data_IF_100518083077
#
_entry.id   IF_100518083077
#
_cell.length_a   1.000
_cell.length_b   1.000
_cell.length_c   1.000
_cell.angle_alpha   90.00
_cell.angle_beta   90.00
_cell.angle_gamma   90.00
#
_symmetry.space_group_name_H-M   'P 1'
#
loop_
_entity.id
_entity.type
_entity.pdbx_description
1 polymer ?
#
# COMPACT_ATOMS: atom_id res chain seq x y z
N UNK A 1 15.35 18.61 -9.50
CA UNK A 1 15.93 17.84 -8.22
C UNK A 1 14.80 17.46 -7.47
N UNK A 2 13.48 18.17 -7.38
CA UNK A 2 12.66 18.03 -6.34
C UNK A 2 11.79 16.60 -6.76
N UNK A 3 11.47 16.58 -8.04
CA UNK A 3 10.67 15.18 -8.93
C UNK A 3 11.58 14.54 -8.86
N UNK A 4 12.70 14.49 -8.81
CA UNK A 4 13.63 13.21 -9.56
C UNK A 4 13.58 12.34 -7.90
N UNK A 5 14.17 12.52 -6.79
CA UNK A 5 13.92 12.48 -5.56
C UNK A 5 12.34 11.90 -5.40
N UNK A 6 11.26 12.32 -5.59
CA UNK A 6 10.00 11.83 -5.75
C UNK A 6 10.23 10.50 -6.66
N UNK A 7 10.82 10.64 -7.96
CA UNK A 7 10.62 9.01 -8.99
C UNK A 7 11.25 8.19 -8.30
N UNK A 8 12.55 8.65 -7.75
CA UNK A 8 13.33 7.24 -7.44
C UNK A 8 12.64 6.72 -5.96
N UNK A 9 11.67 7.06 -4.87
CA UNK A 9 11.54 6.99 -4.17
C UNK A 9 9.99 6.00 -4.30
N UNK A 10 9.26 6.44 -5.57
CA UNK A 10 8.48 5.14 -6.07
C UNK A 10 8.85 4.27 -6.74
N UNK A 11 9.96 4.27 -7.65
CA UNK A 11 10.46 3.55 -8.01
C UNK A 11 10.98 2.04 -7.15
N UNK A 12 11.94 2.66 -6.08
CA UNK A 12 12.03 2.00 -4.88
C UNK A 12 11.30 0.86 -4.28
N UNK A 13 9.66 1.31 -4.37
CA UNK A 13 8.99 0.73 -3.99
C UNK A 13 8.49 -0.41 -4.45
N UNK A 14 8.39 0.31 -5.83
CA UNK A 14 8.27 -1.11 -7.13
C UNK A 14 8.82 -1.93 -7.68
N UNK A 15 10.04 -1.65 -7.07
CA UNK A 15 11.40 -3.02 -7.65
C UNK A 15 11.16 -4.16 -6.93
N UNK A 16 9.96 -4.42 -5.75
CA UNK A 16 9.91 -5.61 -5.40
C UNK A 16 8.68 -6.24 -5.91
N UNK A 17 7.74 -5.29 -7.03
CA UNK A 17 6.59 -6.26 -7.27
C UNK A 17 6.90 -6.43 -8.72
N UNK A 18 7.90 -5.57 -9.26
CA UNK A 18 8.17 -5.61 -10.70
C UNK A 18 9.67 -5.11 -11.39
N UNK A 19 10.28 -5.93 -11.01
CA UNK A 19 11.64 -5.27 -11.52
C UNK A 19 12.17 -5.15 -12.22
N UNK A 20 11.52 -5.24 -13.49
CA UNK A 20 11.93 -4.32 -15.20
C UNK A 20 11.50 -3.09 -15.22
N UNK A 21 10.47 -2.85 -14.43
CA UNK A 21 9.77 -1.23 -13.68
C UNK A 21 11.30 -0.21 -13.30
N UNK A 22 12.73 -1.17 -12.80
CA UNK A 22 13.84 -0.31 -12.76
C UNK A 22 14.00 -0.12 -13.90
N UNK A 23 14.50 -0.77 -14.54
CA UNK A 23 14.94 -0.02 -15.85
C UNK A 23 13.96 0.67 -16.78
N UNK A 24 13.16 1.16 -16.80
CA UNK A 24 12.35 1.82 -17.32
C UNK A 24 12.14 2.72 -16.88
N UNK A 25 12.21 3.13 -15.29
CA UNK A 25 12.23 4.45 -14.42
C UNK A 25 14.14 5.06 -15.08
N UNK A 26 14.81 4.01 -14.87
CA UNK A 26 16.38 4.51 -15.24
C UNK A 26 16.25 5.41 -16.51
N UNK A 27 15.65 4.78 -17.28
CA UNK A 27 15.66 5.28 -18.76
C UNK A 27 14.50 6.56 -18.76
N UNK A 28 13.56 6.69 -18.11
CA UNK A 28 12.85 7.95 -18.00
C UNK A 28 13.24 8.83 -17.24
N UNK A 29 14.00 8.54 -16.19
CA UNK A 29 15.23 9.68 -15.55
C UNK A 29 15.84 10.50 -16.65
N UNK A 30 17.03 9.77 -17.58
CA UNK A 30 17.57 9.99 -18.35
C UNK A 30 17.30 11.28 -18.81
N UNK A 31 15.61 10.63 -19.95
CA UNK A 31 15.04 11.34 -20.76
C UNK A 31 14.56 12.71 -20.01
N UNK A 32 13.92 12.46 -18.74
CA UNK A 32 13.15 13.81 -18.34
C UNK A 32 14.58 14.78 -17.78
N UNK A 33 15.81 14.00 -17.35
CA UNK A 33 17.03 15.02 -17.24
C UNK A 33 17.49 15.96 -18.55
N UNK A 34 17.49 15.07 -19.29
CA UNK A 34 17.48 15.52 -21.12
C UNK A 34 16.37 16.97 -21.21
N UNK A 35 15.53 16.33 -21.20
CA UNK A 35 14.30 17.31 -21.35
C UNK A 35 14.30 18.50 -20.22
N UNK A 36 14.35 18.49 -18.95
CA UNK A 36 14.58 19.61 -18.05
C UNK A 36 15.77 20.39 -18.17
N UNK A 37 17.10 20.19 -18.95
CA UNK A 37 17.73 20.46 -19.19
C UNK A 37 17.89 21.46 -20.49
N UNK A 38 17.17 20.76 -21.59
CA UNK A 38 16.75 21.83 -22.49
C UNK A 38 15.54 22.78 -22.75
N UNK A 39 15.05 22.01 -21.39
CA UNK A 39 13.93 23.14 -21.51
C UNK A 39 14.52 24.44 -20.39
N UNK A 40 15.17 24.15 -19.48
CA UNK A 40 16.21 25.66 -19.09
C UNK A 40 16.68 26.13 -19.36
N UNK A 41 17.53 25.47 -20.85
CA UNK A 41 18.67 26.57 -21.18
C UNK A 41 17.62 27.40 -22.51
N UNK A 42 16.59 26.86 -23.11
CA UNK A 42 15.88 27.65 -24.27
C UNK A 42 14.91 28.01 -24.22
N UNK A 43 14.02 27.81 -22.89
CA UNK A 43 12.73 28.18 -23.04
C UNK A 43 12.62 29.24 -21.38
N UNK A 44 13.38 29.23 -20.30
CA UNK A 44 13.47 29.82 -19.45
C UNK A 44 14.02 30.71 -19.30
N UNK A 45 13.67 32.25 -18.73
CA UNK A 45 14.80 32.99 -18.27
C UNK A 45 15.50 32.56 -17.11
N UNK A 46 16.46 33.77 -16.60
CA UNK A 46 17.50 32.92 -15.68
C UNK A 46 16.76 33.96 -14.45
N UNK A 47 16.33 33.25 -13.43
CA UNK A 47 15.50 33.86 -12.01
C UNK A 47 16.56 34.38 -11.65
N UNK A 48 15.44 35.92 -10.87
CA UNK A 48 16.00 37.03 -10.71
C UNK A 48 16.62 37.21 -9.39
N UNK A 49 16.11 36.27 -8.82
CA UNK A 49 16.30 35.84 -7.20
C UNK A 49 16.84 34.44 -7.12
N UNK A 50 18.40 33.94 -6.36
CA UNK A 50 18.76 32.56 -6.12
C UNK A 50 17.93 31.95 -5.34
N UNK A 51 17.12 30.97 -5.29
CA UNK A 51 16.66 29.67 -4.93
C UNK A 51 17.22 29.34 -3.72
N UNK A 52 16.38 29.58 -2.15
CA UNK A 52 17.39 29.16 -1.18
C UNK A 52 16.83 28.13 -1.00
N UNK A 53 18.09 27.00 -0.47
CA UNK A 53 18.06 25.84 -0.87
C UNK A 53 17.53 25.26 0.76
N UNK A 54 16.82 26.26 1.53
CA UNK A 54 16.26 26.16 3.03
C UNK A 54 14.73 25.89 2.30
N UNK A 55 14.57 26.42 1.44
CA UNK A 55 13.05 26.42 1.02
C UNK A 55 12.64 24.87 0.29
N UNK A 56 13.70 24.81 -0.14
CA UNK A 56 13.83 23.16 -0.96
C UNK A 56 13.21 21.99 0.36
N UNK A 57 14.33 22.07 1.41
CA UNK A 57 14.26 21.43 2.35
C UNK A 57 13.19 21.30 3.09
N UNK A 58 12.22 22.45 3.54
CA UNK A 58 11.06 22.71 4.15
C UNK A 58 9.67 21.98 3.43
N UNK A 59 9.76 22.14 2.00
CA UNK A 59 8.90 21.77 0.85
C UNK A 59 9.15 20.11 1.11
N UNK A 60 10.51 19.44 1.07
CA UNK A 60 10.29 17.79 1.21
C UNK A 60 10.07 17.65 2.29
N UNK A 61 10.01 18.33 3.38
CA UNK A 61 9.79 17.36 4.58
C UNK A 61 8.09 17.74 4.58
N UNK A 62 7.51 17.94 4.05
CA UNK A 62 5.89 18.36 4.45
C UNK A 62 5.43 17.39 3.33
N UNK A 63 5.93 16.76 2.15
CA UNK A 63 5.53 16.39 1.17
C UNK A 63 5.94 14.60 1.55
N UNK A 64 7.25 14.44 2.07
CA UNK A 64 7.82 13.31 2.71
C UNK A 64 6.74 12.59 4.16
N UNK A 65 6.27 13.34 4.67
CA UNK A 65 5.09 12.79 5.60
C UNK A 65 3.97 12.62 5.06
N UNK A 66 3.22 13.88 3.66
CA UNK A 66 2.36 13.40 3.16
C UNK A 66 2.09 11.92 2.24
N UNK A 67 3.31 11.05 1.18
CA UNK A 67 3.89 10.32 1.39
C UNK A 67 3.75 9.09 1.97
N UNK A 68 4.09 9.00 3.17
CA UNK A 68 3.88 8.66 4.22
C UNK A 68 2.95 7.99 4.74
N UNK A 69 1.83 9.15 4.54
CA UNK A 69 0.32 8.89 4.77
C UNK A 69 -0.15 8.23 3.88
N UNK A 70 0.22 8.40 3.06
CA UNK A 70 -0.59 7.97 1.63
C UNK A 70 0.19 6.50 1.28
N UNK A 71 0.85 5.89 1.70
CA UNK A 71 1.67 4.76 1.83
C UNK A 71 1.10 3.95 2.67
N UNK A 72 0.65 4.62 3.87
CA UNK A 72 -0.15 3.65 5.16
C UNK A 72 -1.20 3.39 4.86
N UNK A 73 -2.10 4.34 4.14
CA UNK A 73 -3.51 4.68 3.66
C UNK A 73 -3.54 3.50 2.78
N UNK A 74 -2.66 3.46 1.75
CA UNK A 74 -2.61 2.08 0.82
C UNK A 74 -2.17 0.82 1.29
N UNK A 75 -1.33 0.69 2.41
CA UNK A 75 -1.36 -0.79 2.84
C UNK A 75 -2.22 -0.95 3.85
N UNK A 76 -3.09 -0.28 4.25
CA UNK A 76 -4.39 -0.44 5.48
C UNK A 76 -5.26 -0.87 3.94
N UNK A 77 -5.02 -0.38 3.31
CA UNK A 77 -6.23 -0.71 2.10
C UNK A 77 -6.10 -2.29 1.41
N UNK A 78 -4.92 -1.99 0.90
CA UNK A 78 -4.52 -3.56 0.66
C UNK A 78 -4.43 -4.74 1.39
N UNK A 79 -4.44 -4.44 2.72
CA UNK A 79 -4.26 -5.74 4.25
C UNK A 79 -5.52 -5.80 4.79
N UNK A 80 -6.64 -4.52 4.27
CA UNK A 80 -8.05 -4.55 4.99
C UNK A 80 -8.86 -5.28 3.50
N UNK A 81 -8.73 -4.84 2.03
CA UNK A 81 -9.19 -5.83 1.24
C UNK A 81 -9.15 -7.19 1.15
N UNK A 82 -10.60 -7.40 1.38
CA UNK A 82 -10.41 -9.29 1.15
C UNK A 82 -10.89 -9.82 -0.31
N UNK A 83 -10.62 -8.83 -1.50
CA UNK A 83 -10.75 -9.02 -3.01
C UNK A 83 -9.84 -9.74 -3.45
N UNK A 84 -8.37 -10.35 -2.12
CA UNK A 84 -7.41 -11.43 -3.04
C UNK A 84 -8.27 -12.45 -2.54
N UNK A 85 -9.24 -13.40 -2.74
CA UNK A 85 -9.99 -14.42 -2.67
C UNK A 85 -8.63 -15.56 -2.37
N UNK A 86 -8.15 -16.15 -1.24
CA UNK A 86 -7.10 -17.08 -1.27
C UNK A 86 -8.17 -18.08 -0.37
N UNK A 87 -9.07 -17.87 0.06
CA UNK A 87 -10.00 -18.65 0.65
C UNK A 87 -10.63 -19.40 -0.69
N UNK A 88 -10.93 -20.79 -0.70
CA UNK A 88 -11.58 -21.69 -1.23
C UNK A 88 -13.07 -20.99 -1.31
N UNK A 89 -13.72 -21.50 0.00
CA UNK A 89 -14.92 -20.54 -0.14
C UNK A 89 -15.23 -19.84 -0.09
N UNK A 90 -14.44 -18.79 -0.45
CA UNK A 90 -14.59 -17.51 -1.19
C UNK A 90 -13.81 -16.81 -2.40
N UNK A 91 -13.59 -17.76 -2.74
CA UNK A 91 -12.40 -17.42 -3.83
C UNK A 91 -13.90 -17.11 -5.50
N UNK A 92 -14.95 -18.31 -5.01
CA UNK A 92 -15.62 -17.79 -6.44
C UNK A 92 -16.99 -17.38 -5.67
N UNK A 93 -17.55 -17.04 -4.53
CA UNK A 93 -18.33 -16.70 -3.84
C UNK A 93 -18.63 -14.71 -4.30
N UNK A 94 -17.08 -14.17 -4.61
CA UNK A 94 -17.50 -13.03 -4.96
C UNK A 94 -17.44 -12.98 -6.44
N UNK A 95 -17.22 -13.86 -7.57
CA UNK A 95 -17.65 -13.73 -8.89
C UNK A 95 -19.08 -14.28 -9.13
N UNK A 96 -19.65 -14.81 -7.85
CA UNK A 96 -21.27 -15.11 -8.13
C UNK A 96 -21.78 -14.21 -8.80
N UNK A 97 -22.05 -12.67 -7.93
CA UNK A 97 -22.35 -11.27 -7.80
C UNK A 97 -21.97 -10.63 -8.92
N UNK A 98 -21.27 -10.96 -9.94
CA UNK A 98 -20.68 -10.41 -11.51
C UNK A 98 -20.99 -11.10 -12.31
N UNK A 99 -21.48 -12.58 -12.39
CA UNK A 99 -21.93 -13.62 -12.63
C UNK A 99 -20.41 -14.41 -13.83
N UNK A 100 -19.84 -14.17 -13.34
CA UNK A 100 -18.28 -15.04 -14.11
C UNK A 100 -17.89 -16.20 -12.87
N UNK A 101 -18.91 -16.40 -11.85
CA UNK A 101 -18.51 -17.72 -11.12
C UNK A 101 -18.49 -18.76 -11.89
N UNK A 102 -17.40 -19.59 -11.59
CA UNK A 102 -16.69 -20.81 -12.32
C UNK A 102 -17.62 -22.35 -11.86
N UNK A 103 -17.91 -22.31 -10.32
CA UNK A 103 -18.55 -23.22 -9.90
C UNK A 103 -20.37 -23.26 -9.82
N UNK A 104 -20.67 -24.08 -10.51
CA UNK A 104 -22.45 -24.66 -10.18
C UNK A 104 -22.61 -23.98 -8.65
N UNK A 105 -23.92 -23.04 -8.63
CA UNK A 105 -24.58 -23.21 -7.16
C UNK A 105 -24.46 -24.36 -6.82
N UNK A 106 -24.01 -24.29 -5.31
CA UNK A 106 -24.24 -25.08 -4.40
C UNK A 106 -23.92 -26.45 -4.22
N UNK A 107 -22.67 -26.82 -5.10
CA UNK A 107 -22.12 -27.70 -5.85
C UNK A 107 -20.81 -27.73 -4.84
N UNK A 108 -20.34 -26.97 -4.05
CA UNK A 108 -19.22 -26.43 -3.34
C UNK A 108 -19.17 -27.68 -2.21
N UNK A 109 -18.16 -28.50 -2.00
CA UNK A 109 -17.76 -29.54 -1.01
C UNK A 109 -17.01 -29.02 -0.04
N UNK A 110 -17.39 -28.71 1.10
CA UNK A 110 -16.19 -28.17 2.10
C UNK A 110 -15.43 -29.02 3.08
N UNK A 111 -15.24 -30.53 2.39
CA UNK A 111 -14.75 -31.38 2.97
C UNK A 111 -13.70 -31.74 1.77
N UNK A 112 -13.78 -31.18 0.73
CA UNK A 112 -12.60 -31.25 -0.52
C UNK A 112 -12.49 -30.52 -1.14
N UNK A 113 -12.99 -29.02 -0.33
CA UNK A 113 -12.40 -28.03 -0.92
C UNK A 113 -12.69 -27.74 -2.65
N UNK A 114 -13.72 -28.38 -3.05
CA UNK A 114 -14.18 -28.26 -4.53
C UNK A 114 -15.07 -28.10 -4.71
N UNK A 115 -15.39 -27.94 -6.23
CA UNK A 115 -16.51 -27.61 -7.02
C UNK A 115 -17.20 -28.17 -8.38
N UNK A 116 -17.86 -28.22 -8.77
CA UNK A 116 -18.47 -28.84 -9.96
C UNK A 116 -18.28 -27.33 -11.04
N UNK A 117 -17.73 -27.39 -12.05
CA UNK A 117 -17.55 -26.50 -13.13
C UNK A 117 -18.65 -25.99 -14.06
N UNK A 118 -18.82 -25.13 -14.38
CA UNK A 118 -19.63 -24.52 -15.66
C UNK A 118 -19.32 -25.08 -16.93
N UNK A 119 -19.20 -26.15 -17.23
CA UNK A 119 -18.66 -26.41 -18.96
C UNK A 119 -18.55 -25.67 -19.85
N UNK A 120 -19.96 -24.69 -20.04
CA UNK A 120 -20.04 -23.64 -21.09
C UNK A 120 -18.80 -22.39 -20.38
N UNK A 121 -18.45 -22.33 -19.19
CA UNK A 121 -17.72 -21.33 -19.02
C UNK A 121 -16.13 -21.18 -20.06
N UNK A 122 -15.82 -20.47 -20.62
CA UNK A 122 -14.73 -20.57 -21.41
C UNK A 122 -13.12 -20.50 -20.82
N UNK A 123 -13.16 -20.38 -18.93
CA UNK A 123 -12.32 -20.79 -18.36
C UNK A 123 -12.69 -21.93 -17.65
N UNK A 124 -13.52 -22.93 -17.68
CA UNK A 124 -13.66 -24.00 -17.37
C UNK A 124 -13.06 -25.28 -17.85
N UNK A 125 -12.63 -24.77 -19.21
CA UNK A 125 -11.55 -26.38 -19.80
C UNK A 125 -10.34 -26.17 -19.00
N UNK A 126 -9.97 -24.77 -18.61
CA UNK A 126 -8.79 -24.92 -18.26
C UNK A 126 -8.85 -25.94 -16.82
N UNK A 127 -9.73 -25.46 -15.88
CA UNK A 127 -9.96 -25.90 -14.77
C UNK A 127 -10.54 -27.60 -15.25
N UNK A 128 -10.84 -27.73 -15.97
CA UNK A 128 -11.43 -29.54 -15.89
C UNK A 128 -10.19 -30.57 -16.25
N UNK A 129 -10.24 -31.18 -14.88
CA UNK A 129 -9.74 -32.90 -15.48
C UNK A 129 -9.68 -33.45 -16.19
N UNK A 130 -10.86 -33.24 -17.49
CA UNK A 130 -11.10 -34.11 -18.83
C UNK A 130 -10.45 -33.37 -19.60
N UNK A 131 -9.63 -32.02 -20.19
CA UNK A 131 -9.28 -31.71 -20.82
C UNK A 131 -8.41 -32.55 -21.79
N UNK A 132 -6.91 -32.48 -21.13
CA UNK A 132 -5.73 -33.05 -21.36
C UNK A 132 -5.05 -33.92 -19.89
N UNK A 133 -4.95 -34.75 -20.14
CA UNK A 133 -4.10 -35.22 -18.82
C UNK A 133 -2.36 -34.84 -18.29
N UNK A 134 -2.49 -33.72 -18.66
CA UNK A 134 -1.59 -32.51 -18.21
C UNK A 134 -2.28 -31.33 -17.81
N UNK A 135 -3.91 -31.60 -17.03
CA UNK A 135 -4.34 -30.53 -15.93
C UNK A 135 -3.86 -29.75 -15.04
N UNK A 136 -3.40 -28.27 -15.00
CA UNK A 136 -2.86 -27.87 -14.24
C UNK A 136 -3.40 -27.74 -13.37
N UNK A 137 -4.95 -28.18 -12.93
CA UNK A 137 -5.84 -28.22 -11.73
C UNK A 137 -6.02 -30.03 -11.08
N UNK A 138 -5.59 -30.38 -11.37
CA UNK A 138 -5.56 -32.18 -10.58
C UNK A 138 -6.30 -32.52 -9.61
N UNK A 139 -6.14 -31.63 -8.54
CA UNK A 139 -6.47 -31.35 -7.13
C UNK A 139 -8.44 -30.85 -7.15
N UNK A 140 -8.62 -30.36 -8.36
CA UNK A 140 -9.85 -29.77 -8.95
C UNK A 140 -9.97 -28.24 -8.27
N UNK A 141 -10.70 -27.71 -8.95
CA UNK A 141 -11.24 -26.03 -8.61
C UNK A 141 -12.16 -26.09 -7.42
N UNK A 142 -11.96 -24.91 -6.68
CA UNK A 142 -11.24 -24.21 -6.69
C UNK A 142 -9.83 -24.23 -5.85
N UNK A 143 -9.77 -25.41 -4.94
CA UNK A 143 -8.81 -26.14 -4.40
C UNK A 143 -7.52 -26.18 -5.07
N UNK A 144 -6.76 -26.29 -6.33
CA UNK A 144 -5.80 -26.15 -7.02
C UNK A 144 -5.32 -24.42 -6.86
N UNK A 145 -5.98 -23.59 -6.64
CA UNK A 145 -5.72 -22.27 -6.97
C UNK A 145 -5.51 -21.60 -5.47
N UNK A 146 -6.36 -21.68 -4.28
CA UNK A 146 -6.55 -21.54 -3.05
C UNK A 146 -5.38 -22.03 -1.90
N UNK A 147 -5.40 -24.03 -2.08
CA UNK A 147 -4.79 -24.42 -1.28
C UNK A 147 -3.67 -25.42 -1.96
N UNK A 148 -4.26 -25.63 -3.12
CA UNK A 148 -2.87 -26.41 -3.92
C UNK A 148 -1.89 -25.81 -4.50
N UNK A 149 -1.08 -26.14 -5.83
CA UNK A 149 0.46 -25.87 -6.35
C UNK A 149 0.85 -24.29 -6.43
N UNK A 150 -0.88 -23.36 -7.03
CA UNK A 150 -0.93 -22.27 -7.47
C UNK A 150 -0.55 -21.20 -6.08
N UNK A 151 -1.04 -21.91 -5.10
CA UNK A 151 -0.87 -20.94 -3.87
C UNK A 151 0.02 -20.69 -3.59
N UNK A 152 0.26 -19.40 -3.89
CA UNK A 152 2.42 -18.73 -2.98
C UNK A 152 1.67 -17.54 -2.17
N UNK A 153 2.94 -17.74 -1.42
CA UNK A 153 3.15 -16.76 -0.62
C UNK A 153 2.58 -16.67 0.71
N UNK A 154 2.86 -16.11 1.97
CA UNK A 154 2.68 -15.95 3.06
C UNK A 154 1.10 -15.87 3.79
N UNK A 155 0.26 -15.47 2.92
CA UNK A 155 -1.01 -15.36 3.14
C UNK A 155 -1.97 -16.13 2.48
N UNK A 156 -1.77 -17.15 2.20
CA UNK A 156 -2.91 -18.37 1.87
C UNK A 156 -3.75 -19.34 2.52
N UNK A 157 -3.52 -19.09 3.90
CA UNK A 157 -4.44 -19.40 4.52
C UNK A 157 -5.26 -18.42 5.70
N UNK A 158 -5.14 -17.09 4.87
CA UNK A 158 -5.70 -15.97 5.82
C UNK A 158 -6.53 -14.67 5.38
N UNK A 159 -7.66 -14.86 5.69
CA UNK A 159 -8.71 -14.16 4.88
C UNK A 159 -8.13 -12.19 5.05
N UNK A 160 -7.66 -12.01 5.74
CA UNK A 160 -6.42 -10.71 6.11
C UNK A 160 -5.77 -10.68 5.83
N UNK A 161 -4.57 -10.08 5.14
CA UNK A 161 -3.35 -9.62 5.37
C UNK A 161 -2.83 -9.44 6.90
N UNK A 162 -3.72 -8.66 7.56
CA UNK A 162 -3.41 -8.84 8.91
C UNK A 162 -3.47 -9.87 10.40
N UNK A 163 -4.29 -10.86 9.62
CA UNK A 163 -4.26 -11.96 10.68
C UNK A 163 -2.85 -12.88 11.00
N UNK A 164 -1.89 -12.76 10.09
CA UNK A 164 -0.59 -13.45 10.03
C UNK A 164 0.00 -12.60 11.23
N UNK A 165 0.23 -11.08 10.48
CA UNK A 165 1.28 -10.08 10.69
C UNK A 165 0.24 -10.17 12.42
N UNK A 166 -0.79 -9.98 12.80
CA UNK A 166 -1.34 -9.47 14.36
C UNK A 166 -1.05 -11.23 14.80
N UNK A 167 -1.02 -12.68 14.59
CA UNK A 167 -0.36 -13.75 15.15
C UNK A 167 1.19 -13.41 15.26
N UNK A 168 1.58 -12.98 14.73
CA UNK A 168 3.41 -12.76 14.76
C UNK A 168 3.42 -12.02 15.86
N UNK A 169 3.08 -10.95 16.08
CA UNK A 169 2.89 -9.41 16.62
C UNK A 169 2.68 -9.91 18.14
N UNK A 170 1.05 -10.68 18.38
CA UNK A 170 1.14 -11.38 19.83
C UNK A 170 1.66 -12.82 19.77
N UNK A 171 2.58 -13.33 19.62
CA UNK A 171 3.28 -14.24 19.71
C UNK A 171 4.41 -13.54 20.85
N UNK A 172 4.32 -12.40 20.81
CA UNK A 172 5.43 -11.51 22.01
C UNK A 172 4.83 -11.48 22.73
N UNK A 173 4.56 -12.03 23.87
CA UNK A 173 3.70 -11.58 25.08
C UNK A 173 3.62 -9.63 25.67
N UNK A 174 4.70 -9.13 25.76
CA UNK A 174 4.93 -8.24 25.60
C UNK A 174 4.05 -6.83 24.54
N UNK A 175 4.75 -7.36 23.66
CA UNK A 175 3.94 -6.46 22.10
C UNK A 175 2.06 -7.24 22.15
N UNK A 176 2.01 -8.10 22.67
CA UNK A 176 0.05 -8.66 22.96
C UNK A 176 -0.72 -7.50 23.34
N UNK A 177 -0.35 -7.29 24.77
CA UNK A 177 -0.56 -6.78 25.76
C UNK A 177 -0.58 -5.04 25.47
N UNK A 178 0.15 -4.56 24.89
CA UNK A 178 0.04 -3.33 24.30
C UNK A 178 -0.61 -3.22 23.15
N UNK A 179 -0.72 -3.76 22.20
CA UNK A 179 -1.34 -4.24 20.76
C UNK A 179 -2.94 -4.16 20.84
N UNK A 180 -3.20 -5.25 22.09
CA UNK A 180 -4.61 -5.43 22.87
C UNK A 180 -5.30 -3.65 23.34
N UNK A 181 -4.22 -2.90 23.82
CA UNK A 181 -4.70 -2.12 24.26
C UNK A 181 -5.00 -1.00 23.16
N UNK A 182 -4.08 -0.76 22.07
CA UNK A 182 -4.19 0.06 21.19
C UNK A 182 -5.27 -0.46 19.92
N UNK A 183 -5.67 -1.80 19.75
CA UNK A 183 -6.97 -1.98 19.34
C UNK A 183 -8.50 -1.80 20.00
N UNK A 184 -8.20 -2.24 21.40
CA UNK A 184 -9.63 -1.99 22.16
C UNK A 184 -9.97 -0.92 22.43
N UNK A 185 -9.07 0.28 22.21
CA UNK A 185 -8.91 1.83 22.42
C UNK A 185 -8.82 2.50 21.16
N UNK A 186 -9.05 2.44 20.08
CA UNK A 186 -8.30 2.97 19.05
C UNK A 186 -8.81 4.47 19.20
N UNK A 187 -10.06 5.05 19.53
CA UNK A 187 -10.37 6.34 20.13
C UNK A 187 -9.27 7.02 20.96
N UNK A 188 -8.82 6.20 22.16
CA UNK A 188 -7.82 6.67 23.12
C UNK A 188 -6.54 6.77 22.56
N UNK A 189 -6.22 6.45 21.02
CA UNK A 189 -4.77 6.05 20.63
C UNK A 189 -4.61 7.70 19.98
N UNK A 190 -5.94 7.88 19.27
CA UNK A 190 -5.87 8.82 18.50
C UNK A 190 -6.33 9.97 19.00
N UNK A 191 -6.68 10.13 20.72
CA UNK A 191 -6.92 11.52 21.50
C UNK A 191 -5.91 11.65 22.03
N UNK A 192 -4.74 10.91 21.97
CA UNK A 192 -3.46 10.96 22.55
C UNK A 192 -2.36 11.04 21.21
N UNK A 193 -2.63 11.03 20.18
CA UNK A 193 -2.07 11.42 18.79
C UNK A 193 -2.63 12.79 18.90
N UNK A 194 -3.57 12.91 18.84
CA UNK A 194 -4.48 14.96 18.43
C UNK A 194 -3.56 15.54 19.69
N UNK A 195 -3.84 15.21 20.95
CA UNK A 195 -3.47 16.04 22.48
C UNK A 195 -1.82 16.03 22.08
N UNK A 196 -1.03 15.61 21.71
CA UNK A 196 0.09 15.15 21.33
C UNK A 196 0.71 16.30 20.27
N UNK A 197 0.53 16.22 19.53
CA UNK A 197 0.02 17.69 17.96
C UNK A 197 -0.89 18.74 18.28
N UNK A 198 -1.64 18.91 19.39
CA UNK A 198 -2.27 19.90 19.76
C UNK A 198 -1.04 20.85 20.39
N UNK A 199 -0.47 20.07 21.44
CA UNK A 199 0.68 20.47 22.51
C UNK A 199 2.17 20.54 21.92
N UNK A 200 2.45 20.10 20.43
CA UNK A 200 3.53 20.38 19.43
C UNK A 200 3.01 21.57 18.61
N UNK A 201 1.72 21.67 18.14
CA UNK A 201 1.05 23.19 17.68
C UNK A 201 1.47 24.44 18.56
N UNK A 202 0.59 24.21 19.43
CA UNK A 202 1.04 25.24 21.01
C UNK A 202 2.42 25.72 21.78
N UNK A 203 3.50 24.61 21.32
CA UNK A 203 4.42 25.23 21.82
C UNK A 203 5.74 25.57 20.98
N UNK A 204 5.20 25.51 19.53
CA UNK A 204 5.72 26.23 18.45
C UNK A 204 5.10 27.52 18.29
N UNK A 205 3.77 27.67 18.60
CA UNK A 205 2.87 28.89 18.44
C UNK A 205 3.18 30.06 19.80
N UNK A 206 3.76 29.25 20.66
CA UNK A 206 4.56 29.89 21.60
C UNK A 206 5.99 30.81 21.59
N UNK A 207 6.26 31.52 20.46
CA UNK A 207 7.11 32.55 20.22
C UNK A 207 6.99 33.67 21.54
N UNK A 208 7.52 34.11 22.45
CA UNK A 208 7.78 35.12 23.38
C UNK A 208 8.19 36.11 23.04
N UNK A 209 7.03 36.90 22.79
CA UNK A 209 6.80 38.48 22.49
C UNK A 209 8.18 38.81 23.42
N UNK A 210 9.27 38.90 23.19
CA UNK A 210 9.71 40.16 24.05
C UNK A 210 9.32 41.26 23.35
N UNK A 211 8.77 42.34 24.33
CA UNK A 211 8.67 44.03 23.93
C UNK A 211 9.64 44.19 23.96
N UNK A 212 10.58 44.90 23.24
CA UNK A 212 11.43 45.34 23.72
C UNK A 212 10.87 47.00 23.37
N UNK A 213 11.05 47.73 24.75
CA UNK A 213 11.16 48.89 25.44
C UNK A 213 11.82 50.06 24.73
N UNK A 214 11.43 50.43 23.62
CA UNK A 214 12.19 51.24 23.29
C UNK A 214 11.94 52.81 24.07
N UNK A 215 12.94 52.97 25.02
CA UNK A 215 13.06 54.51 25.56
C UNK A 215 13.47 55.31 24.19
N UNK A 216 12.07 56.08 23.29
CA UNK A 216 12.50 57.37 23.58
C UNK A 216 12.66 58.03 23.98
N UNK A 217 13.61 58.82 24.59
CA UNK A 217 13.80 60.33 25.45
C UNK A 217 14.18 61.11 24.37
N UNK A 218 13.54 62.22 23.82
CA UNK A 218 14.26 63.14 22.81
C UNK A 218 14.62 64.46 24.05
N UNK A 219 15.90 64.76 24.42
CA UNK A 219 16.32 65.84 24.13
C UNK A 219 17.80 66.09 24.01
#
# INVERSE_FOLDING_TARGET
MVALLYSCTIALLAIPLAPTTAILALGLHIVNFKYDKLYLTHFQKKPLSPWSAKDAGHFFIKFYFCTIVIFIGWTHYFLQNRHFPKHCTLQDTLLVDIGDALCVDGTFNNATETCTLYTTHPSAAYFSETAHGDGECESGYPSCVCSGKYACGPFITTASGYTPITARIIATSVVSELYSLFLGSSGAVWVLVGGLLLVLFFSRNSLKIRIGTQTHTHS
#
